data_IF_519248170256
#
_entry.id   IF_519248170256
#
_cell.length_a   1.000
_cell.length_b   1.000
_cell.length_c   1.000
_cell.angle_alpha   90.00
_cell.angle_beta   90.00
_cell.angle_gamma   90.00
#
_symmetry.space_group_name_H-M   'P 1'
#
loop_
_entity.id
_entity.type
_entity.pdbx_description
1 polymer ?
#
# COMPACT_ATOMS: atom_id res chain seq x y z
N UNK A 1 -28.07 0.76 -23.13
CA UNK A 1 -28.13 0.24 -21.71
C UNK A 1 -27.01 0.08 -21.34
N UNK A 2 -26.63 1.25 -20.18
CA UNK A 2 -25.10 0.96 -19.85
C UNK A 2 -24.87 -0.21 -18.71
N UNK A 3 -24.16 -1.01 -18.41
CA UNK A 3 -23.71 -2.02 -17.69
C UNK A 3 -22.16 -1.38 -16.78
N UNK A 4 -22.70 -0.65 -15.81
CA UNK A 4 -21.63 0.56 -14.77
C UNK A 4 -21.21 -1.04 -14.32
N UNK A 5 -19.57 -1.49 -14.73
CA UNK A 5 -18.57 -2.11 -14.24
C UNK A 5 -18.56 -1.57 -12.91
N UNK A 6 -18.56 -2.21 -11.36
CA UNK A 6 -18.90 -1.83 -10.01
C UNK A 6 -17.57 -1.89 -10.30
N UNK A 7 -16.17 -0.65 -10.18
CA UNK A 7 -15.08 -1.07 -9.30
C UNK A 7 -15.07 -1.18 -8.14
N UNK A 8 -15.29 -2.66 -7.54
CA UNK A 8 -15.18 -2.36 -6.09
C UNK A 8 -13.98 -1.99 -5.82
N UNK A 9 -13.24 -0.99 -4.99
CA UNK A 9 -12.51 -0.49 -4.36
C UNK A 9 -11.82 -1.71 -3.48
N UNK A 10 -11.20 -1.45 -3.51
CA UNK A 10 -10.17 -2.87 -2.79
C UNK A 10 -9.83 -1.93 -1.38
N UNK A 11 -10.56 -2.21 -0.27
CA UNK A 11 -10.18 -1.40 0.94
C UNK A 11 -9.13 -2.66 1.43
N UNK A 12 -8.07 -2.61 2.04
CA UNK A 12 -7.20 -3.13 2.71
C UNK A 12 -7.64 -3.95 3.58
N UNK A 13 -7.59 -5.42 3.88
CA UNK A 13 -7.87 -6.19 5.00
C UNK A 13 -6.12 -6.95 5.03
N UNK A 14 -5.47 -5.87 5.23
CA UNK A 14 -4.13 -6.50 6.31
C UNK A 14 -4.54 -7.28 7.32
N UNK A 15 -4.30 -8.44 7.57
CA UNK A 15 -4.52 -8.97 9.30
C UNK A 15 -3.52 -9.98 9.35
N UNK A 16 -2.30 -9.73 9.90
CA UNK A 16 -1.08 -10.49 10.02
C UNK A 16 -2.07 -11.26 11.44
N UNK A 17 -2.37 -12.54 11.33
CA UNK A 17 -2.10 -13.39 12.64
C UNK A 17 -2.46 -14.64 12.35
N UNK A 18 -1.60 -15.55 12.48
CA UNK A 18 -0.66 -16.60 12.34
C UNK A 18 -2.07 -17.78 13.21
N UNK A 19 -2.72 -18.81 12.74
CA UNK A 19 -3.38 -19.79 13.51
C UNK A 19 -4.77 -20.04 12.56
N UNK A 20 -4.44 -21.28 11.48
CA UNK A 20 -5.30 -22.36 11.51
C UNK A 20 -6.19 -22.12 12.51
N UNK A 21 -7.71 -22.49 11.79
CA UNK A 21 -9.04 -22.82 11.64
C UNK A 21 -10.22 -23.00 10.58
N UNK A 22 -9.44 -23.66 9.55
CA UNK A 22 -10.51 -24.11 7.94
C UNK A 22 -11.36 -24.58 8.86
N UNK A 23 -12.71 -23.48 9.07
CA UNK A 23 -13.88 -24.31 9.28
C UNK A 23 -14.63 -24.86 7.38
N UNK A 24 -15.44 -25.51 7.92
CA UNK A 24 -16.15 -26.62 6.94
C UNK A 24 -17.01 -25.48 5.63
N UNK A 25 -16.85 -23.92 6.15
CA UNK A 25 -17.56 -23.14 5.13
C UNK A 25 -16.41 -22.92 4.09
N UNK A 26 -15.03 -22.90 4.62
CA UNK A 26 -14.07 -22.97 3.44
C UNK A 26 -14.58 -23.73 2.03
N UNK A 27 -15.01 -24.58 2.70
CA UNK A 27 -15.24 -26.03 1.10
C UNK A 27 -16.03 -25.63 0.16
N UNK A 28 -16.89 -24.76 0.24
CA UNK A 28 -18.03 -23.86 -0.47
C UNK A 28 -17.47 -22.68 -1.15
N UNK A 29 -16.39 -22.49 -0.79
CA UNK A 29 -15.93 -20.86 -1.60
C UNK A 29 -15.18 -21.20 -2.97
N UNK A 30 -15.27 -20.90 -4.15
CA UNK A 30 -14.79 -21.60 -5.10
C UNK A 30 -12.83 -20.70 -4.63
N UNK A 31 -11.75 -21.49 -4.49
CA UNK A 31 -11.00 -21.22 -4.27
C UNK A 31 -10.03 -20.16 -5.54
N UNK A 32 -10.57 -18.83 -4.92
CA UNK A 32 -9.68 -18.00 -6.02
C UNK A 32 -8.55 -18.23 -5.73
N UNK A 33 -8.21 -18.65 -6.98
CA UNK A 33 -6.40 -18.78 -8.20
C UNK A 33 -6.48 -17.32 -8.02
N UNK A 34 -5.83 -16.64 -7.41
CA UNK A 34 -5.42 -15.35 -7.53
C UNK A 34 -4.23 -15.37 -8.26
N UNK A 35 -4.43 -15.01 -9.49
CA UNK A 35 -3.06 -14.62 -10.65
C UNK A 35 -2.18 -13.70 -9.89
N UNK A 36 -0.98 -14.58 -9.45
CA UNK A 36 0.14 -12.91 -8.80
C UNK A 36 0.12 -12.15 -10.37
N UNK A 37 0.52 -11.58 -10.45
CA UNK A 37 0.80 -9.67 -11.67
C UNK A 37 2.06 -10.65 -11.57
N UNK A 38 1.64 -11.12 -13.11
CA UNK A 38 3.22 -11.07 -13.68
C UNK A 38 4.36 -10.27 -13.72
N UNK A 39 5.50 -10.79 -14.04
CA UNK A 39 6.65 -9.36 -13.74
C UNK A 39 6.98 -8.83 -15.23
N UNK A 40 5.60 -9.27 -16.44
CA UNK A 40 5.88 -9.19 -17.45
C UNK A 40 4.51 -7.80 -18.05
N UNK A 41 3.52 -7.65 -17.06
CA UNK A 41 2.18 -7.20 -17.26
C UNK A 41 2.34 -5.63 -17.46
N UNK A 42 2.06 -5.15 -18.52
CA UNK A 42 1.94 -3.97 -18.73
C UNK A 42 1.76 -3.37 -18.14
N UNK A 43 2.11 -2.02 -17.06
CA UNK A 43 1.36 -1.24 -16.48
C UNK A 43 0.48 -0.21 -16.72
N UNK A 44 -0.61 0.29 -16.26
CA UNK A 44 -1.29 1.29 -16.52
C UNK A 44 -0.70 2.83 -16.31
N UNK A 45 -1.50 3.70 -17.11
CA UNK A 45 -0.38 4.84 -16.69
C UNK A 45 -0.50 5.37 -14.86
N UNK A 46 -1.58 5.32 -13.90
CA UNK A 46 -1.53 5.33 -13.02
C UNK A 46 -0.55 4.76 -12.00
N UNK A 47 -0.16 3.32 -12.71
CA UNK A 47 0.41 2.09 -11.71
C UNK A 47 2.10 3.20 -12.33
N UNK A 48 1.91 3.48 -13.70
CA UNK A 48 3.59 3.85 -13.62
C UNK A 48 3.60 5.55 -13.08
N UNK A 49 3.41 5.95 -12.84
CA UNK A 49 3.15 7.25 -12.03
C UNK A 49 3.58 6.92 -10.86
N UNK A 50 2.61 6.11 -10.23
CA UNK A 50 2.41 5.86 -8.73
C UNK A 50 4.31 4.90 -8.34
N UNK A 51 4.35 4.23 -9.33
CA UNK A 51 6.04 3.63 -9.39
C UNK A 51 6.79 4.41 -9.27
N UNK A 52 6.75 5.66 -10.40
CA UNK A 52 8.02 6.66 -10.07
C UNK A 52 7.89 7.50 -9.37
N UNK A 53 6.52 7.38 -8.55
CA UNK A 53 6.56 8.34 -7.11
C UNK A 53 7.21 7.10 -5.76
N UNK A 54 7.20 5.76 -6.09
CA UNK A 54 7.86 4.83 -4.82
C UNK A 54 9.44 5.42 -5.56
N UNK A 55 9.54 4.88 -6.39
CA UNK A 55 10.51 5.02 -6.63
C UNK A 55 12.05 5.53 -6.50
N UNK A 56 11.18 7.11 -6.41
CA UNK A 56 11.79 8.58 -6.17
C UNK A 56 11.98 8.56 -4.69
N UNK A 57 11.01 8.11 -3.91
CA UNK A 57 10.85 8.30 -2.34
C UNK A 57 11.94 7.48 -1.69
N UNK A 58 12.72 8.53 -1.37
CA UNK A 58 14.41 8.12 -0.84
C UNK A 58 13.90 7.86 0.98
N UNK A 59 12.95 8.33 1.53
CA UNK A 59 12.93 7.95 2.88
C UNK A 59 11.34 7.74 3.43
N UNK A 60 10.82 6.95 3.67
CA UNK A 60 9.39 6.54 3.86
C UNK A 60 9.21 7.11 5.15
N UNK A 61 7.27 7.32 5.23
CA UNK A 61 7.14 7.74 6.55
C UNK A 61 7.45 6.92 7.24
N UNK A 62 6.91 5.83 7.53
CA UNK A 62 7.39 4.72 8.67
C UNK A 62 9.27 5.16 8.92
N UNK A 63 10.23 5.15 7.61
CA UNK A 63 11.44 5.65 8.24
C UNK A 63 11.65 6.78 9.02
N UNK A 64 11.16 7.56 8.29
CA UNK A 64 11.13 8.98 9.16
C UNK A 64 10.46 9.17 10.78
N UNK A 65 9.21 8.36 10.69
CA UNK A 65 8.84 8.17 11.86
C UNK A 65 9.28 7.80 13.26
N UNK A 66 10.10 6.38 12.54
CA UNK A 66 11.22 5.63 13.35
C UNK A 66 12.53 6.41 13.95
N UNK A 67 12.75 7.19 13.09
CA UNK A 67 14.04 7.80 13.30
C UNK A 67 13.86 8.92 14.23
N UNK A 68 12.84 9.64 13.93
CA UNK A 68 12.22 10.71 14.77
C UNK A 68 11.92 10.38 16.30
N UNK A 69 11.33 9.23 16.44
CA UNK A 69 11.27 8.35 18.16
C UNK A 69 12.60 8.25 18.50
N UNK A 70 13.36 7.71 17.50
CA UNK A 70 14.25 6.49 17.93
C UNK A 70 15.36 7.88 19.10
N UNK A 71 15.77 8.79 18.26
CA UNK A 71 16.08 10.47 18.31
C UNK A 71 16.30 11.21 19.90
N UNK A 72 14.85 11.02 20.47
CA UNK A 72 14.08 11.64 21.96
C UNK A 72 13.63 10.40 22.62
N UNK A 73 14.40 9.90 23.59
CA UNK A 73 14.39 9.35 24.81
C UNK A 73 12.87 9.53 25.64
N UNK A 74 12.11 8.45 25.36
CA UNK A 74 10.65 8.47 25.71
C UNK A 74 10.03 9.48 24.83
N UNK A 75 10.61 10.24 24.21
CA UNK A 75 9.51 11.35 22.77
C UNK A 75 8.08 10.55 22.64
N UNK A 76 7.25 11.32 22.23
CA UNK A 76 6.16 10.96 21.24
C UNK A 76 6.24 12.03 19.56
N UNK A 77 6.27 11.24 18.61
CA UNK A 77 6.00 12.09 17.48
C UNK A 77 4.66 13.06 17.15
N UNK A 78 4.63 14.22 17.32
CA UNK A 78 3.47 15.11 17.39
C UNK A 78 3.16 15.51 15.98
N UNK A 79 3.67 15.48 14.84
CA UNK A 79 3.77 16.03 13.81
C UNK A 79 4.48 15.40 12.59
N UNK A 80 4.41 14.95 11.43
CA UNK A 80 5.28 14.72 10.72
C UNK A 80 4.79 14.91 9.46
N UNK A 81 5.47 16.36 8.38
CA UNK A 81 5.49 16.20 7.02
C UNK A 81 6.69 15.70 6.64
N UNK A 82 6.33 15.45 5.17
CA UNK A 82 7.42 14.92 3.99
C UNK A 82 7.02 15.42 2.53
N UNK A 83 8.14 16.17 2.22
CA UNK A 83 8.75 16.81 0.60
C UNK A 83 8.10 15.94 -0.10
N UNK A 84 7.35 16.61 -0.86
CA UNK A 84 6.98 15.86 -2.40
C UNK A 84 7.76 16.12 -3.55
N UNK A 85 7.80 15.19 -4.15
CA UNK A 85 8.94 14.53 -5.21
C UNK A 85 8.77 15.89 -6.61
N UNK A 86 7.48 17.25 -6.06
CA UNK A 86 7.04 18.40 -6.79
C UNK A 86 7.66 19.79 -6.11
N UNK A 87 8.17 19.37 -4.60
CA UNK A 87 8.04 20.31 -3.57
C UNK A 87 9.54 21.36 -3.93
N UNK A 88 10.17 20.90 -4.65
CA UNK A 88 11.58 21.64 -5.37
C UNK A 88 11.43 22.10 -6.12
N UNK A 89 10.60 22.19 -6.90
CA UNK A 89 10.04 23.44 -8.23
C UNK A 89 9.17 24.28 -7.47
N UNK A 90 9.01 24.56 -6.16
CA UNK A 90 8.12 25.95 -5.85
C UNK A 90 8.79 27.11 -5.23
N UNK A 91 10.24 27.66 -5.88
CA UNK A 91 10.96 28.73 -5.55
C UNK A 91 10.74 29.53 -6.41
#
# INVERSE_FOLDING_TARGET
MAAAALLLTACGQSSDSATSAATEAAKVLPRKTTASPSATAELTEDQQERKRVLDATKVTFDDAATTAVGEVANGKLVDLDLEGVDDDDRD
#
